data_IF_449339523910
#
_entry.id   IF_449339523910
#
_cell.length_a   1.000
_cell.length_b   1.000
_cell.length_c   1.000
_cell.angle_alpha   90.00
_cell.angle_beta   90.00
_cell.angle_gamma   90.00
#
_symmetry.space_group_name_H-M   'P 1'
#
loop_
_entity.id
_entity.type
_entity.pdbx_description
1 polymer ?
#
# COMPACT_ATOMS: atom_id res chain seq x y z
N UNK A 1 14.83 34.87 23.76
CA UNK A 1 14.85 33.50 24.16
C UNK A 1 14.33 32.59 22.40
N UNK A 2 15.19 32.65 21.53
CA UNK A 2 15.33 32.49 20.36
C UNK A 2 15.65 30.85 20.52
N UNK A 3 14.34 29.69 20.67
CA UNK A 3 14.44 28.28 21.10
C UNK A 3 15.49 27.79 19.75
N UNK A 4 15.32 27.88 19.02
CA UNK A 4 16.24 27.70 17.65
C UNK A 4 17.08 28.82 16.52
N UNK A 5 17.96 28.18 16.35
CA UNK A 5 19.10 28.76 15.84
C UNK A 5 18.56 29.26 13.97
N UNK A 6 17.81 28.52 13.69
CA UNK A 6 17.44 28.03 12.27
C UNK A 6 16.05 28.95 11.72
N UNK A 7 16.23 29.58 10.43
CA UNK A 7 15.32 30.13 9.69
C UNK A 7 13.83 28.52 9.30
N UNK A 8 12.85 28.07 10.20
CA UNK A 8 11.29 27.40 9.65
C UNK A 8 10.94 27.84 8.19
N UNK A 9 10.86 27.00 7.38
CA UNK A 9 10.17 27.25 6.06
C UNK A 9 8.76 25.93 5.93
N UNK A 10 7.74 26.45 5.30
CA UNK A 10 7.34 25.22 4.68
C UNK A 10 7.22 24.46 3.30
N UNK A 11 7.05 22.93 3.14
CA UNK A 11 7.55 22.18 1.98
C UNK A 11 5.74 21.85 2.29
N UNK A 12 5.61 21.17 0.71
CA UNK A 12 4.45 20.16 0.68
C UNK A 12 4.95 18.62 0.37
N UNK A 13 6.19 18.44 0.70
CA UNK A 13 6.38 16.94 0.72
C UNK A 13 5.58 16.31 1.71
N UNK A 14 5.72 15.32 1.02
CA UNK A 14 4.95 13.74 2.08
C UNK A 14 5.76 12.84 2.18
N UNK A 15 5.93 12.82 3.53
CA UNK A 15 6.64 11.86 4.38
C UNK A 15 5.85 10.81 4.82
N UNK A 16 6.55 9.30 4.80
CA UNK A 16 6.37 8.53 5.43
C UNK A 16 7.38 7.54 6.10
N UNK A 17 6.66 6.88 7.35
CA UNK A 17 6.84 6.49 8.37
C UNK A 17 7.44 4.44 7.70
N UNK A 18 6.62 4.18 6.92
CA UNK A 18 6.44 2.76 5.80
C UNK A 18 7.21 2.55 4.83
N UNK A 19 8.36 3.27 4.91
CA UNK A 19 9.52 3.60 3.10
C UNK A 19 9.69 1.95 3.14
N UNK A 20 10.26 1.33 4.10
CA UNK A 20 10.33 0.07 4.24
C UNK A 20 9.36 -0.90 3.11
N UNK A 21 8.05 -0.44 3.10
CA UNK A 21 7.57 -1.31 2.49
C UNK A 21 7.67 -1.20 0.62
N UNK A 22 8.31 -0.69 0.49
CA UNK A 22 8.63 0.17 -0.77
C UNK A 22 9.66 -1.34 -1.59
N UNK A 23 10.73 -1.52 -0.88
CA UNK A 23 11.44 -2.86 -1.09
C UNK A 23 10.48 -4.09 -1.39
N UNK A 24 9.06 -4.01 -0.32
CA UNK A 24 8.57 -4.88 -0.54
C UNK A 24 7.66 -5.17 -1.84
N UNK A 25 7.46 -3.89 -2.10
CA UNK A 25 6.19 -3.60 -3.50
C UNK A 25 6.90 -4.06 -4.85
N UNK A 26 8.21 -3.02 -4.57
CA UNK A 26 9.02 -3.51 -5.68
C UNK A 26 9.49 -4.84 -5.92
N UNK A 27 9.64 -6.29 -5.09
CA UNK A 27 10.01 -7.01 -5.40
C UNK A 27 8.47 -8.19 -5.57
N UNK A 28 7.19 -7.71 -5.34
CA UNK A 28 5.91 -7.92 -5.68
C UNK A 28 6.46 -7.91 -7.20
N UNK A 29 6.26 -6.72 -7.77
CA UNK A 29 6.91 -6.54 -9.02
C UNK A 29 7.68 -6.95 -10.15
N UNK A 30 8.98 -6.90 -9.60
CA UNK A 30 9.86 -7.76 -10.35
C UNK A 30 9.92 -9.09 -10.37
N UNK A 31 9.45 -10.27 -9.51
CA UNK A 31 8.65 -11.33 -9.65
C UNK A 31 7.21 -11.65 -10.51
N UNK A 32 6.84 -10.32 -10.79
CA UNK A 32 5.57 -10.44 -11.31
C UNK A 32 4.25 -11.20 -10.89
N UNK A 33 4.43 -10.86 -9.36
CA UNK A 33 3.90 -12.07 -8.29
C UNK A 33 2.31 -11.69 -8.94
N UNK A 34 1.87 -10.42 -9.28
CA UNK A 34 0.58 -9.71 -9.30
C UNK A 34 0.26 -11.06 -10.68
N UNK A 35 0.70 -11.26 -11.88
CA UNK A 35 0.18 -11.76 -12.47
C UNK A 35 0.04 -13.20 -12.67
N UNK A 36 0.85 -13.67 -11.82
CA UNK A 36 0.99 -15.08 -11.64
C UNK A 36 -0.34 -15.49 -10.52
N UNK A 37 -0.33 -14.21 -9.45
CA UNK A 37 -1.84 -14.71 -8.67
C UNK A 37 -3.10 -14.90 -9.54
N UNK A 38 -3.14 -13.38 -10.82
CA UNK A 38 -4.03 -13.27 -11.59
C UNK A 38 -4.43 -14.29 -12.04
N UNK A 39 -3.26 -15.06 -12.50
CA UNK A 39 -3.54 -16.50 -13.50
C UNK A 39 -4.29 -17.73 -12.97
N UNK A 40 -4.07 -17.56 -11.67
CA UNK A 40 -4.46 -19.04 -10.94
C UNK A 40 -4.84 -18.58 -9.81
N UNK A 41 -5.82 -17.64 -9.79
CA UNK A 41 -7.63 -17.24 -9.04
C UNK A 41 -8.47 -16.97 -10.18
N UNK A 42 -9.75 -17.47 -9.45
CA UNK A 42 -10.57 -17.25 -10.30
C UNK A 42 -10.99 -15.67 -10.96
N UNK A 43 -11.33 -15.94 -12.60
CA UNK A 43 -11.75 -14.48 -13.12
C UNK A 43 -12.71 -13.87 -12.30
N UNK A 44 -12.59 -12.95 -12.91
CA UNK A 44 -13.42 -11.84 -12.36
C UNK A 44 -15.17 -11.67 -13.04
N UNK A 45 -15.91 -12.13 -12.12
CA UNK A 45 -17.07 -11.78 -12.25
C UNK A 45 -17.95 -10.86 -12.70
N UNK A 46 -17.40 -9.50 -12.62
CA UNK A 46 -17.69 -8.33 -12.48
C UNK A 46 -16.68 -7.51 -13.58
N UNK A 47 -17.27 -6.47 -14.22
CA UNK A 47 -16.03 -5.34 -14.74
C UNK A 47 -16.05 -3.94 -13.27
N UNK A 48 -16.37 -4.41 -12.58
CA UNK A 48 -16.24 -3.61 -11.32
C UNK A 48 -15.44 -4.31 -10.04
N UNK A 49 -15.47 -5.59 -10.63
CA UNK A 49 -14.36 -6.45 -9.25
C UNK A 49 -12.89 -6.08 -9.81
N UNK A 50 -12.44 -6.29 -8.64
CA UNK A 50 -10.61 -5.99 -7.93
C UNK A 50 -10.16 -7.43 -8.72
N UNK A 51 -8.81 -7.14 -8.95
CA UNK A 51 -8.24 -8.47 -8.93
C UNK A 51 -7.80 -9.47 -7.94
N UNK A 52 -7.52 -10.40 -7.88
CA UNK A 52 -7.42 -11.13 -6.94
C UNK A 52 -5.77 -10.39 -6.11
N UNK A 53 -4.68 -10.04 -7.34
CA UNK A 53 -3.33 -9.36 -6.47
C UNK A 53 -3.52 -8.24 -5.75
N UNK A 54 -5.05 -7.56 -6.16
CA UNK A 54 -4.80 -6.43 -5.48
C UNK A 54 -5.21 -6.30 -3.96
N UNK A 55 -5.95 -7.96 -3.98
CA UNK A 55 -6.49 -8.15 -2.16
C UNK A 55 -5.23 -8.78 -1.68
N UNK A 56 -4.74 -9.56 -2.59
CA UNK A 56 -3.33 -10.19 -1.75
C UNK A 56 -2.09 -9.24 -2.06
N UNK A 57 -1.47 -8.69 -2.42
CA UNK A 57 -0.83 -7.42 -2.41
C UNK A 57 -1.04 -6.48 -1.44
N UNK A 58 -2.51 -6.31 -1.00
CA UNK A 58 -2.84 -5.40 0.18
C UNK A 58 -2.51 -6.10 1.23
N UNK A 59 -2.82 -7.30 1.48
CA UNK A 59 -2.81 -8.32 2.55
C UNK A 59 -1.22 -8.26 3.28
N UNK A 60 -0.30 -8.63 2.25
CA UNK A 60 0.99 -8.54 2.44
C UNK A 60 1.31 -7.75 2.87
N UNK A 61 1.57 -6.27 2.12
CA UNK A 61 1.88 -4.71 2.75
C UNK A 61 1.21 -4.28 4.13
N UNK A 62 0.26 -4.80 4.24
CA UNK A 62 -0.53 -4.32 5.43
C UNK A 62 0.33 -5.56 6.83
N UNK A 63 0.46 -6.86 6.34
CA UNK A 63 1.11 -7.85 7.93
C UNK A 63 2.40 -7.44 7.68
N UNK A 64 3.15 -6.71 6.65
CA UNK A 64 4.90 -5.96 6.40
C UNK A 64 4.58 -5.01 7.49
N UNK A 65 3.71 -3.90 7.36
CA UNK A 65 3.87 -3.31 8.60
C UNK A 65 3.54 -3.33 9.97
N UNK A 66 3.36 -4.43 10.13
CA UNK A 66 2.08 -4.79 11.31
C UNK A 66 1.29 -4.73 11.92
N UNK A 67 0.27 -4.96 10.62
CA UNK A 67 -1.00 -4.79 10.54
C UNK A 67 -1.80 -6.23 11.05
N UNK A 68 -2.47 -6.26 12.50
CA UNK A 68 -3.03 -7.59 13.06
C UNK A 68 -5.01 -7.64 12.34
N UNK A 69 -5.59 -6.79 11.77
CA UNK A 69 -6.98 -6.53 11.28
C UNK A 69 -6.81 -6.61 9.90
N UNK A 70 -7.71 -6.69 9.25
CA UNK A 70 -8.73 -6.44 8.02
C UNK A 70 -9.07 -4.77 8.31
N UNK A 71 -8.93 -4.09 9.53
CA UNK A 71 -9.01 -2.28 9.24
C UNK A 71 -8.11 -2.09 9.08
N UNK A 72 -6.66 -2.86 9.47
CA UNK A 72 -5.48 -2.00 9.55
C UNK A 72 -4.93 -1.61 8.14
N UNK A 73 -5.36 -2.18 6.76
CA UNK A 73 -5.44 -2.05 5.32
C UNK A 73 -5.51 -0.61 5.01
N UNK A 74 -6.23 0.44 5.98
CA UNK A 74 -6.71 1.89 5.84
C UNK A 74 -5.18 2.52 6.12
N UNK A 75 -4.02 2.00 6.64
CA UNK A 75 -2.87 2.37 6.97
C UNK A 75 -2.57 2.92 5.74
N UNK A 76 -1.92 1.36 4.57
CA UNK A 76 -1.49 1.81 3.68
C UNK A 76 -2.62 2.77 2.62
N UNK A 77 -3.61 2.74 2.79
CA UNK A 77 -4.89 3.55 2.21
C UNK A 77 -5.10 4.62 2.19
N UNK A 78 -4.19 5.21 3.59
CA UNK A 78 -4.25 6.71 3.70
C UNK A 78 -2.96 7.10 3.30
N UNK A 79 -2.05 6.73 3.78
CA UNK A 79 -0.35 7.02 3.00
C UNK A 79 -0.14 7.19 1.90
N UNK A 80 -0.22 8.62 1.53
CA UNK A 80 0.32 9.43 0.13
C UNK A 80 1.46 8.90 -0.25
N UNK A 81 2.38 9.32 0.49
CA UNK A 81 4.22 8.97 0.30
C UNK A 81 4.02 7.39 -0.85
N UNK A 82 3.49 6.17 0.04
CA UNK A 82 3.34 5.34 -0.26
C UNK A 82 3.04 4.74 -1.23
N UNK A 83 1.75 5.30 -1.87
CA UNK A 83 0.89 5.02 -2.92
C UNK A 83 1.49 6.16 -4.02
N UNK A 84 1.82 7.13 -3.62
CA UNK A 84 2.36 7.62 -4.90
C UNK A 84 3.67 6.89 -5.14
N UNK A 85 4.69 6.13 -4.49
CA UNK A 85 5.67 5.18 -5.14
C UNK A 85 5.19 3.98 -5.76
N UNK A 86 4.26 3.77 -4.84
CA UNK A 86 3.58 1.85 -5.54
C UNK A 86 2.96 1.81 -6.19
N UNK A 87 1.97 2.68 -6.64
CA UNK A 87 0.73 3.12 -7.20
C UNK A 87 0.11 1.83 -6.96
N UNK A 88 0.03 1.36 -5.85
CA UNK A 88 -1.18 -0.02 -5.44
C UNK A 88 -2.49 0.88 -4.92
N UNK A 89 -3.59 -0.34 -5.84
CA UNK A 89 -4.99 -0.05 -5.01
C UNK A 89 -5.50 -0.88 -4.10
N UNK A 90 -5.74 0.19 -3.05
CA UNK A 90 -6.01 -0.67 -1.98
C UNK A 90 -7.43 -0.76 -1.63
N UNK A 91 -8.08 -2.49 -1.65
CA UNK A 91 -9.28 -2.56 -1.25
C UNK A 91 -10.01 -2.13 -0.09
N UNK A 92 -11.15 -1.89 0.71
CA UNK A 92 -11.75 -1.23 1.73
C UNK A 92 -11.61 -2.43 2.63
N UNK A 93 -11.62 -2.90 4.19
CA UNK A 93 -12.03 -3.45 4.93
C UNK A 93 -12.79 -4.44 4.76
N UNK A 94 -14.19 -3.95 4.32
CA UNK A 94 -15.45 -4.51 4.12
C UNK A 94 -15.65 -5.00 2.74
N UNK A 95 -14.76 -5.15 1.49
CA UNK A 95 -14.33 -5.66 0.54
C UNK A 95 -13.11 -7.50 0.62
N UNK A 96 -13.01 -6.94 1.48
CA UNK A 96 -11.95 -8.41 2.28
C UNK A 96 -12.25 -9.27 3.01
N UNK A 97 -13.53 -8.54 3.77
CA UNK A 97 -14.59 -9.70 4.44
C UNK A 97 -15.22 -9.27 5.79
#
# INVERSE_FOLDING_TARGET
MNILNYKLDTTNELLTSRIGLITLAHTIQVLDLSKTIDQHFPALGSNCALKASTFINTLVLSQHEGGECLDDVVHIAKDKALRLVTNQQVPTPQAIG
#
